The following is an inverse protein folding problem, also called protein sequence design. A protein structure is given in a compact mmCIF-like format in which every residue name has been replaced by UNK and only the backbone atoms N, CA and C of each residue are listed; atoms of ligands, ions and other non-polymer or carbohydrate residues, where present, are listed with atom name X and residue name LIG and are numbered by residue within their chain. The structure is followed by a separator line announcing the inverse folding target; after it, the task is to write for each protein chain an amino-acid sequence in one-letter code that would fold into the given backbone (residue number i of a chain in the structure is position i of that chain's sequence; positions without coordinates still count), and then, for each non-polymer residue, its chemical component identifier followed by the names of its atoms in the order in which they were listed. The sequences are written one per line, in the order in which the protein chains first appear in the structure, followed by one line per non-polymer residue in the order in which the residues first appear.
data_IF_033246145259
#
_entry.id   IF_033246145259
#
_cell.length_a   1.000
_cell.length_b   1.000
_cell.length_c   1.000
_cell.angle_alpha   90.00
_cell.angle_beta   90.00
_cell.angle_gamma   90.00
#
_symmetry.space_group_name_H-M   'P 1'
#
loop_
_entity.id
_entity.type
_entity.pdbx_description
1 polymer ?
#
# COMPACT_ATOMS: atom_id res chain seq x y z
N UNK A 1 -33.90 14.18 -28.68
CA UNK A 1 -32.95 13.33 -28.85
C UNK A 1 -32.21 12.87 -27.64
N UNK A 2 -32.52 11.80 -26.63
CA UNK A 2 -32.08 11.37 -25.49
C UNK A 2 -31.42 10.61 -25.82
N UNK A 3 -29.75 10.55 -25.68
CA UNK A 3 -28.88 9.60 -25.54
C UNK A 3 -28.78 8.59 -24.00
N UNK A 4 -29.06 7.61 -24.33
CA UNK A 4 -29.04 6.86 -23.38
C UNK A 4 -27.98 5.73 -23.46
N UNK A 5 -26.75 5.94 -22.79
CA UNK A 5 -25.55 5.06 -22.19
C UNK A 5 -25.89 3.64 -21.49
N UNK A 6 -25.98 2.80 -21.96
CA UNK A 6 -26.02 0.85 -21.41
C UNK A 6 -24.56 1.01 -21.18
N UNK A 7 -24.30 0.95 -19.61
CA UNK A 7 -22.60 0.18 -19.57
C UNK A 7 -23.49 -1.41 -19.00
N UNK A 8 -22.47 -2.46 -19.65
CA UNK A 8 -22.78 -3.71 -19.75
C UNK A 8 -21.44 -3.86 -18.74
N UNK A 9 -21.51 -4.25 -17.55
CA UNK A 9 -20.50 -4.90 -16.63
C UNK A 9 -20.78 -6.04 -16.41
N UNK A 10 -19.97 -6.85 -17.42
CA UNK A 10 -19.79 -8.40 -17.07
C UNK A 10 -18.93 -9.39 -16.44
N UNK A 11 -19.29 -9.33 -14.64
CA UNK A 11 -18.38 -10.40 -13.71
C UNK A 11 -18.21 -11.35 -14.39
N UNK A 12 -16.90 -11.61 -15.15
CA UNK A 12 -16.26 -12.79 -15.14
C UNK A 12 -16.29 -14.21 -14.25
N UNK A 13 -16.95 -14.94 -14.12
CA UNK A 13 -17.09 -16.25 -13.07
C UNK A 13 -15.59 -16.76 -13.30
N UNK A 14 -14.67 -16.50 -12.92
CA UNK A 14 -13.31 -17.50 -12.72
C UNK A 14 -13.68 -18.72 -11.77
N UNK A 15 -13.43 -19.90 -12.52
CA UNK A 15 -13.42 -21.12 -11.78
C UNK A 15 -11.59 -21.63 -11.45
N UNK A 16 -11.87 -21.45 -10.48
CA UNK A 16 -10.57 -21.53 -10.13
C UNK A 16 -10.02 -23.10 -9.57
N UNK A 17 -9.24 -23.46 -10.47
CA UNK A 17 -9.06 -25.10 -10.32
C UNK A 17 -7.45 -25.01 -9.79
N UNK A 18 -7.46 -26.02 -8.61
CA UNK A 18 -6.10 -25.96 -7.68
C UNK A 18 -5.10 -25.20 -8.44
N UNK A 19 -4.62 -25.54 -9.27
CA UNK A 19 -3.42 -25.46 -10.30
C UNK A 19 -3.42 -24.28 -10.59
N UNK A 20 -4.51 -23.32 -11.13
CA UNK A 20 -4.78 -21.95 -12.00
C UNK A 20 -4.37 -20.89 -10.84
N UNK A 21 -3.88 -19.83 -11.02
CA UNK A 21 -3.26 -18.40 -10.17
C UNK A 21 -3.99 -17.26 -10.82
N UNK A 22 -5.21 -16.62 -10.96
CA UNK A 22 -5.19 -15.77 -11.86
C UNK A 22 -5.37 -14.46 -10.92
N UNK A 23 -4.56 -12.91 -11.05
CA UNK A 23 -4.23 -12.42 -10.60
C UNK A 23 -5.08 -10.91 -11.05
N UNK A 24 -6.02 -10.32 -10.73
CA UNK A 24 -6.59 -9.34 -11.46
C UNK A 24 -6.71 -8.32 -10.55
N UNK A 25 -5.21 -7.19 -11.25
CA UNK A 25 -5.34 -5.83 -9.99
C UNK A 25 -6.48 -5.07 -10.57
N UNK A 26 -7.23 -4.63 -10.00
CA UNK A 26 -7.77 -3.06 -10.13
C UNK A 26 -7.20 -1.88 -9.18
N UNK A 27 -7.16 -0.69 -10.02
CA UNK A 27 -6.64 -0.03 -9.29
C UNK A 27 -7.07 1.67 -9.35
N UNK A 28 -7.33 2.38 -8.31
CA UNK A 28 -8.50 3.44 -8.10
C UNK A 28 -7.31 4.45 -7.24
N UNK A 29 -6.90 5.19 -8.44
CA UNK A 29 -5.91 6.22 -7.14
C UNK A 29 -6.47 7.60 -7.37
N UNK A 30 -6.43 7.61 -5.68
CA UNK A 30 -7.18 9.24 -5.77
C UNK A 30 -5.64 9.90 -4.80
N UNK A 31 -5.45 11.38 -5.45
CA UNK A 31 -4.24 11.76 -4.81
C UNK A 31 -4.77 13.11 -4.13
N UNK A 32 -5.17 12.86 -2.88
CA UNK A 32 -5.33 14.21 -2.20
C UNK A 32 -4.58 14.60 -1.11
N UNK A 33 -2.94 14.05 -0.93
CA UNK A 33 -2.22 14.89 -0.56
C UNK A 33 -0.88 15.08 -1.57
N UNK A 34 -1.14 14.89 -2.64
CA UNK A 34 -0.12 15.08 -3.45
C UNK A 34 1.20 14.13 -3.53
N UNK A 35 1.05 12.81 -3.41
CA UNK A 35 1.06 11.82 -2.88
C UNK A 35 0.77 10.86 -3.74
N UNK A 36 1.57 10.37 -4.63
CA UNK A 36 1.19 8.90 -5.06
C UNK A 36 1.60 7.59 -4.93
N UNK A 37 0.98 6.80 -4.79
CA UNK A 37 1.23 5.52 -4.14
C UNK A 37 1.08 4.20 -4.69
N UNK A 38 1.50 3.37 -5.19
CA UNK A 38 1.99 2.15 -6.35
C UNK A 38 2.40 0.67 -5.37
N UNK A 39 1.26 0.07 -5.67
CA UNK A 39 1.77 -1.44 -5.27
C UNK A 39 2.66 -1.70 -5.95
N UNK A 40 4.11 -2.91 -5.04
CA UNK A 40 5.01 -3.14 -5.15
C UNK A 40 4.76 -4.73 -5.15
N UNK A 41 3.48 -5.35 -4.12
CA UNK A 41 3.10 -6.39 -4.02
C UNK A 41 3.67 -7.40 -2.84
N UNK A 42 3.02 -8.75 -2.48
CA UNK A 42 2.93 -9.44 -1.35
C UNK A 42 5.00 -10.18 -2.01
N UNK A 43 5.08 -10.41 -0.64
CA UNK A 43 6.53 -10.95 -0.19
C UNK A 43 7.30 -12.30 0.94
N UNK A 44 7.62 -12.84 1.36
CA UNK A 44 7.80 -13.21 1.92
C UNK A 44 9.21 -12.69 2.68
N UNK A 45 9.43 -12.14 3.95
CA UNK A 45 10.03 -11.75 4.49
C UNK A 45 11.55 -13.07 5.05
N UNK A 46 12.87 -12.27 4.34
CA UNK A 46 13.73 -13.39 4.43
C UNK A 46 14.60 -13.20 5.71
N UNK A 47 14.64 -11.74 6.53
CA UNK A 47 15.10 -11.37 7.61
C UNK A 47 14.08 -10.43 8.93
N UNK A 48 14.49 -10.32 9.98
CA UNK A 48 13.64 -9.51 10.89
C UNK A 48 14.02 -7.71 10.55
N UNK A 49 13.50 -7.12 10.79
CA UNK A 49 13.74 -5.68 10.93
C UNK A 49 12.57 -5.30 11.92
N UNK A 50 13.20 -4.21 12.74
CA UNK A 50 12.48 -3.50 14.02
C UNK A 50 11.53 -2.50 12.90
N UNK A 51 10.61 -1.73 13.79
CA UNK A 51 10.09 -1.15 13.05
C UNK A 51 10.22 0.15 12.52
N UNK A 52 9.81 1.05 11.35
CA UNK A 52 11.18 2.02 11.07
C UNK A 52 9.88 2.94 10.69
N UNK A 53 9.90 4.43 11.05
CA UNK A 53 8.76 5.51 10.94
C UNK A 53 7.65 5.60 12.02
N UNK A 54 7.98 6.35 12.85
CA UNK A 54 7.23 7.03 13.83
C UNK A 54 7.41 8.58 14.07
N UNK A 55 6.08 9.33 13.31
CA UNK A 55 5.90 10.58 12.95
C UNK A 55 5.45 11.00 14.23
N UNK A 56 5.85 12.21 15.32
CA UNK A 56 7.06 12.89 15.07
C UNK A 56 8.31 12.60 15.47
N UNK A 57 7.94 11.76 16.14
CA UNK A 57 9.62 11.36 17.12
C UNK A 57 10.67 10.60 16.41
N UNK A 58 10.88 9.78 15.35
CA UNK A 58 11.45 9.39 14.57
C UNK A 58 11.41 8.72 13.00
N UNK A 59 11.02 10.30 12.74
CA UNK A 59 10.66 9.95 11.01
C UNK A 59 11.32 9.14 10.00
N UNK A 60 10.75 8.48 9.23
CA UNK A 60 11.62 8.20 7.76
C UNK A 60 10.99 9.35 7.05
N UNK A 61 12.12 9.85 6.62
CA UNK A 61 11.80 11.17 5.60
C UNK A 61 12.13 10.85 4.38
N UNK A 62 11.52 11.40 3.05
CA UNK A 62 11.48 11.19 1.77
C UNK A 62 13.15 12.31 1.88
N UNK A 63 14.33 11.73 1.03
CA UNK A 63 15.42 12.00 0.42
C UNK A 63 15.59 11.34 -1.11
N UNK A 64 16.54 11.77 -1.78
CA UNK A 64 17.42 11.34 -2.70
C UNK A 64 17.40 9.92 -3.33
N UNK A 65 17.72 9.32 -1.94
CA UNK A 65 18.19 8.08 -2.09
C UNK A 65 16.47 7.23 -1.58
N UNK A 66 16.07 6.24 -2.20
CA UNK A 66 15.06 5.70 -2.06
C UNK A 66 15.25 5.04 -0.14
N UNK A 67 13.96 5.28 0.36
CA UNK A 67 14.40 5.41 2.19
C UNK A 67 13.31 4.06 2.17
N UNK A 68 12.98 3.37 3.09
CA UNK A 68 12.16 2.57 4.00
C UNK A 68 11.64 2.50 5.36
N UNK A 69 10.62 2.17 4.94
CA UNK A 69 9.75 2.64 6.35
C UNK A 69 8.54 1.19 6.51
N UNK A 70 8.82 0.84 7.75
CA UNK A 70 8.40 -0.63 8.11
C UNK A 70 7.37 -1.09 9.26
N UNK A 71 6.66 -1.57 9.09
CA UNK A 71 6.01 -2.01 10.65
C UNK A 71 7.58 -3.36 10.86
N UNK A 72 6.70 -3.66 12.24
CA UNK A 72 7.62 -4.99 13.13
C UNK A 72 7.75 -6.18 11.96
N UNK A 73 8.86 -6.35 11.53
CA UNK A 73 8.97 -7.43 10.29
C UNK A 73 9.49 -8.81 10.71
N UNK A 74 8.69 -9.81 10.69
CA UNK A 74 9.30 -11.01 11.23
C UNK A 74 9.78 -12.06 10.39
N UNK A 75 10.44 -12.40 10.10
CA UNK A 75 11.01 -13.82 9.22
C UNK A 75 10.08 -14.95 9.00
N UNK A 76 9.46 -15.07 7.76
CA UNK A 76 9.17 -15.83 7.34
C UNK A 76 7.73 -15.38 7.46
N UNK A 77 7.13 -14.09 7.50
CA UNK A 77 5.65 -13.73 7.39
C UNK A 77 5.90 -13.32 6.24
N UNK A 78 4.21 -13.07 5.86
CA UNK A 78 3.89 -12.14 4.22
C UNK A 78 4.25 -10.76 4.58
N UNK A 79 5.21 -9.91 3.89
CA UNK A 79 5.33 -8.37 3.89
C UNK A 79 4.66 -8.22 2.70
N UNK A 80 3.43 -7.11 2.88
CA UNK A 80 3.28 -6.16 1.35
C UNK A 80 3.70 -5.23 1.36
N UNK A 81 4.73 -4.40 0.25
CA UNK A 81 5.48 -3.58 -0.06
C UNK A 81 4.14 -2.20 -0.88
N UNK A 82 4.61 -1.30 -0.61
CA UNK A 82 3.85 -0.05 -1.78
C UNK A 82 5.04 0.89 -1.83
N UNK A 83 5.21 1.04 -2.90
CA UNK A 83 6.39 2.50 -2.86
C UNK A 83 5.11 3.69 -2.85
N UNK A 84 5.49 5.20 -2.10
CA UNK A 84 4.84 6.34 -1.92
C UNK A 84 6.09 7.20 -2.65
N UNK A 85 5.69 8.16 -3.33
CA UNK A 85 6.07 9.21 -4.02
C UNK A 85 5.77 10.48 -3.89
N UNK A 86 6.76 11.22 -3.89
CA UNK A 86 6.42 12.85 -3.62
C UNK A 86 6.35 13.32 -5.01
N UNK A 87 5.46 14.27 -4.82
CA UNK A 87 4.98 15.04 -6.15
C UNK A 87 5.91 15.94 -6.17
N UNK A 88 5.53 17.09 -7.34
CA UNK A 88 5.88 18.66 -6.90
C UNK A 88 5.33 19.19 -6.18
N UNK A 89 4.21 18.99 -5.33
CA UNK A 89 3.33 19.99 -4.47
C UNK A 89 3.71 19.24 -3.56
N UNK A 90 3.66 18.12 -2.93
CA UNK A 90 3.71 17.71 -1.48
C UNK A 90 4.10 18.44 -0.57
N UNK A 91 3.50 18.58 0.43
CA UNK A 91 3.53 19.58 2.06
C UNK A 91 5.12 19.17 2.29
N UNK A 92 5.45 20.35 2.63
CA UNK A 92 7.19 20.00 3.44
C UNK A 92 6.25 19.84 5.20
N UNK A 93 7.27 19.58 5.71
CA UNK A 93 7.58 19.38 7.15
C UNK A 93 6.32 18.32 7.52
N UNK A 94 5.67 17.39 7.05
CA UNK A 94 4.15 17.14 7.32
C UNK A 94 4.70 15.37 7.28
N UNK A 95 3.41 14.90 7.95
CA UNK A 95 3.69 13.49 8.38
C UNK A 95 2.49 12.87 7.95
N UNK A 96 2.90 11.82 7.04
CA UNK A 96 1.42 11.07 6.18
C UNK A 96 1.24 9.53 7.14
N UNK A 97 0.53 9.04 7.16
CA UNK A 97 0.14 7.56 7.53
C UNK A 97 -0.36 7.10 6.17
N UNK A 98 0.48 5.98 6.13
CA UNK A 98 0.34 5.15 5.28
C UNK A 98 -0.48 4.09 5.84
N UNK A 99 -1.68 3.28 5.35
CA UNK A 99 -2.77 2.48 5.95
C UNK A 99 -2.92 1.37 4.56
N UNK A 100 -2.34 0.44 4.71
CA UNK A 100 -3.01 -0.94 3.78
C UNK A 100 -3.78 -1.59 5.14
N UNK A 101 -4.89 -2.15 3.97
CA UNK A 101 -6.44 -2.47 4.53
C UNK A 101 -6.17 -3.41 3.53
N UNK A 102 -6.49 -5.09 4.33
CA UNK A 102 -7.27 -6.01 3.72
C UNK A 102 -8.29 -6.33 4.40
N UNK A 103 -9.00 -6.73 3.02
CA UNK A 103 -10.82 -7.04 3.01
C UNK A 103 -11.34 -8.18 2.67
N UNK A 104 -11.09 -9.46 3.48
CA UNK A 104 -11.70 -10.49 2.81
C UNK A 104 -13.64 -10.62 3.32
N UNK A 105 -14.30 -11.61 2.18
CA UNK A 105 -15.67 -11.30 1.72
C UNK A 105 -16.14 -11.78 2.90
N UNK A 106 -15.54 -12.87 4.35
CA UNK A 106 -16.18 -13.61 5.17
C UNK A 106 -15.74 -13.50 6.27
N UNK A 107 -14.85 -12.30 6.67
CA UNK A 107 -13.86 -12.20 7.90
C UNK A 107 -13.84 -10.42 8.16
N UNK A 108 -14.06 -9.71 9.17
CA UNK A 108 -12.85 -8.66 9.57
C UNK A 108 -12.46 -8.20 8.49
N UNK A 109 -12.65 -6.83 8.49
CA UNK A 109 -11.49 -6.01 7.73
C UNK A 109 -10.04 -5.82 8.47
N UNK A 110 -8.70 -6.18 7.99
CA UNK A 110 -7.49 -6.00 8.79
C UNK A 110 -7.12 -4.64 8.91
N UNK A 111 -6.46 -4.03 9.02
CA UNK A 111 -5.53 -2.65 8.87
C UNK A 111 -4.29 -2.73 9.28
N UNK A 112 -3.20 -2.37 8.62
CA UNK A 112 -1.87 -2.24 9.20
C UNK A 112 -1.38 -0.78 8.48
N UNK A 113 -0.90 0.09 9.82
CA UNK A 113 -0.70 1.47 9.40
C UNK A 113 0.95 2.06 9.91
N UNK A 114 1.60 2.64 9.07
CA UNK A 114 2.96 2.95 9.77
C UNK A 114 2.77 4.47 9.40
N UNK A 115 3.97 5.66 9.64
CA UNK A 115 4.14 6.92 9.17
C UNK A 115 5.59 7.04 8.63
N UNK A 116 5.48 8.19 7.62
CA UNK A 116 6.20 8.82 6.96
C UNK A 116 6.22 10.19 6.99
N UNK A 117 7.19 10.51 6.68
CA UNK A 117 7.52 12.46 6.68
C UNK A 117 8.08 12.99 5.69
N UNK A 118 7.79 14.35 5.37
CA UNK A 118 8.92 14.86 4.15
C UNK A 118 9.41 15.88 5.22
N UNK A 119 10.67 16.68 4.52
CA UNK A 119 11.54 17.44 5.24
C UNK A 119 11.06 19.09 5.25
N UNK A 120 11.87 19.96 5.00
CA UNK A 120 11.65 21.27 4.51
C UNK A 120 11.38 21.49 3.24
N UNK A 121 12.21 21.02 2.29
CA UNK A 121 12.48 20.63 1.12
C UNK A 121 11.88 19.43 0.39
N UNK A 122 11.15 18.86 0.12
CA UNK A 122 10.82 17.58 -0.17
C UNK A 122 10.85 17.94 -2.02
N UNK A 123 12.13 17.20 -2.48
CA UNK A 123 11.66 16.95 -4.28
C UNK A 123 10.64 16.44 -4.48
N UNK A 124 10.00 16.43 -6.11
CA UNK A 124 9.26 15.67 -6.49
C UNK A 124 9.67 13.82 -6.95
N UNK A 125 9.39 13.23 -7.09
CA UNK A 125 9.87 11.77 -7.00
C UNK A 125 11.05 10.85 -6.00
N UNK A 126 10.79 11.98 -4.80
CA UNK A 126 11.68 11.38 -4.17
C UNK A 126 10.48 9.47 -3.45
N UNK A 127 11.14 8.95 -3.10
CA UNK A 127 10.48 7.80 -2.47
C UNK A 127 10.70 7.21 -1.25
N UNK A 128 9.82 6.48 -0.63
CA UNK A 128 9.75 6.00 0.43
C UNK A 128 9.00 4.43 0.45
N UNK A 129 9.66 3.09 -0.04
CA UNK A 129 9.28 1.70 0.58
C UNK A 129 8.51 2.00 1.69
N UNK A 130 7.18 1.20 1.35
CA UNK A 130 6.08 1.32 3.27
C UNK A 130 5.94 -0.13 3.21
N UNK A 131 6.48 -1.18 3.82
CA UNK A 131 6.17 -2.54 3.90
C UNK A 131 5.60 -2.89 5.44
N UNK A 132 4.52 -3.88 4.67
CA UNK A 132 3.88 -4.14 6.14
C UNK A 132 3.87 -5.23 6.24
N UNK A 133 4.18 -6.10 7.57
CA UNK A 133 4.40 -7.26 7.83
C UNK A 133 2.43 -7.24 8.00
N UNK A 134 2.15 -8.41 7.60
CA UNK A 134 0.75 -9.10 7.76
C UNK A 134 0.40 -10.45 7.96
N UNK A 135 1.45 -10.81 8.74
CA UNK A 135 1.60 -12.04 9.25
C UNK A 135 1.87 -13.42 8.38
N UNK A 136 2.05 -14.59 8.85
CA UNK A 136 2.11 -15.89 7.96
C UNK A 136 1.53 -16.63 6.89
N UNK A 137 0.34 -15.36 7.10
CA UNK A 137 -0.69 -16.45 6.16
C UNK A 137 -1.52 -15.25 5.40
N UNK A 138 -2.23 -15.69 3.96
CA UNK A 138 -2.53 -14.24 3.12
C UNK A 138 -4.80 -14.86 4.15
N UNK A 139 -5.03 -13.90 3.74
CA UNK A 139 -6.55 -13.86 4.23
C UNK A 139 -7.21 -15.08 2.94
N UNK A 140 -7.66 -15.90 3.13
CA UNK A 140 -8.51 -16.53 2.02
C UNK A 140 -9.62 -16.02 0.84
N UNK A 141 -9.13 -16.50 0.04
CA UNK A 141 -9.54 -15.80 -1.27
C UNK A 141 -10.94 -16.31 -1.24
N UNK A 142 -11.88 -15.13 -1.60
CA UNK A 142 -11.44 -13.65 -2.29
C UNK A 142 -11.00 -12.53 -1.18
N UNK A 143 -10.28 -11.91 -1.49
CA UNK A 143 -10.18 -10.78 -0.41
C UNK A 143 -9.81 -9.55 -1.84
N UNK A 144 -9.84 -8.51 -1.01
CA UNK A 144 -9.09 -6.94 -1.59
C UNK A 144 -8.57 -6.62 -0.51
N UNK A 145 -7.88 -5.57 -1.36
CA UNK A 145 -7.00 -4.77 -0.40
C UNK A 145 -6.75 -3.58 -0.84
N UNK A 146 -6.45 -2.44 0.08
CA UNK A 146 -6.90 -0.93 -0.41
C UNK A 146 -5.35 -0.02 0.47
N UNK A 147 -4.75 0.51 -0.53
CA UNK A 147 -3.66 1.39 0.45
C UNK A 147 -4.04 2.76 0.26
N UNK A 148 -3.85 4.09 1.43
CA UNK A 148 -4.54 4.74 1.42
C UNK A 148 -3.19 6.11 2.52
N UNK A 149 -2.86 6.92 1.82
CA UNK A 149 -2.11 8.09 2.09
C UNK A 149 -2.58 8.87 2.75
N UNK A 150 -2.62 9.17 4.04
CA UNK A 150 -3.51 10.79 4.80
C UNK A 150 -2.60 11.42 5.60
#
# INVERSE_FOLDING_TARGET
MVLTLFILAYAASFTINQKQYTGEQGSHLTVTNRLLSIDKGFSKAQSAASAAGSCPVSNVTFASSAQIANTAITPGNIVFDAQVNTTATTPSLSCFTVTLTLAPNSSPQTSYSLTIATDASPQANWTIDCRFDIGATLPTPPFSFKITVR
#
